data_IF_507531600826
#
_entry.id   IF_507531600826
#
_cell.length_a   1.000
_cell.length_b   1.000
_cell.length_c   1.000
_cell.angle_alpha   90.00
_cell.angle_beta   90.00
_cell.angle_gamma   90.00
#
_symmetry.space_group_name_H-M   'P 1'
#
loop_
_entity.id
_entity.type
_entity.pdbx_description
1 polymer ?
#
# COMPACT_ATOMS: atom_id res chain seq x y z
N UNK A 1 -21.76 37.11 20.64
CA UNK A 1 -21.07 35.76 20.07
C UNK A 1 -21.80 35.54 18.89
N UNK A 2 -21.55 35.68 17.65
CA UNK A 2 -22.56 34.89 16.62
C UNK A 2 -21.70 33.90 16.02
N UNK A 3 -22.85 33.30 15.77
CA UNK A 3 -22.88 31.24 15.07
C UNK A 3 -23.36 31.73 13.86
N UNK A 4 -22.52 31.81 12.70
CA UNK A 4 -23.14 31.90 11.62
C UNK A 4 -23.65 30.18 11.03
N UNK A 5 -24.33 29.78 10.75
CA UNK A 5 -24.65 28.58 10.30
C UNK A 5 -24.78 28.73 8.02
N UNK A 6 -23.62 28.81 7.76
CA UNK A 6 -23.87 28.49 6.78
C UNK A 6 -24.01 26.94 6.09
N UNK A 7 -25.61 26.90 5.55
CA UNK A 7 -26.06 26.14 4.74
C UNK A 7 -25.20 25.86 3.52
N UNK A 8 -24.83 24.89 2.95
CA UNK A 8 -24.09 24.45 1.95
C UNK A 8 -25.30 23.04 1.33
N UNK A 9 -25.88 23.68 0.16
CA UNK A 9 -26.59 23.42 -1.27
C UNK A 9 -25.81 21.77 -1.39
N UNK A 10 -27.45 20.70 -0.76
CA UNK A 10 -27.17 19.39 -1.56
C UNK A 10 -27.66 19.61 -2.61
N UNK A 11 -26.66 19.06 -3.71
CA UNK A 11 -26.85 18.56 -5.34
C UNK A 11 -26.61 17.16 -4.79
N UNK A 12 -28.64 16.80 -5.10
CA UNK A 12 -28.82 15.35 -5.79
C UNK A 12 -28.15 15.30 -6.86
N UNK A 13 -27.50 13.92 -6.41
CA UNK A 13 -26.81 13.24 -7.70
C UNK A 13 -27.33 11.44 -7.68
N UNK A 14 -27.54 11.12 -8.71
CA UNK A 14 -29.02 10.33 -9.00
C UNK A 14 -27.89 9.29 -9.56
N UNK A 15 -28.28 8.06 -8.73
CA UNK A 15 -27.46 6.89 -9.48
C UNK A 15 -27.69 6.01 -10.43
N UNK A 16 -27.04 5.48 -11.15
CA UNK A 16 -27.22 4.59 -12.46
C UNK A 16 -26.78 3.03 -11.71
N UNK A 17 -26.95 2.39 -11.43
CA UNK A 17 -27.22 0.65 -11.34
C UNK A 17 -26.20 0.52 -12.45
N UNK A 18 -25.04 -0.31 -12.62
CA UNK A 18 -24.99 -1.26 -13.31
C UNK A 18 -24.39 -2.84 -12.75
N UNK A 19 -25.17 -3.22 -13.30
CA UNK A 19 -25.14 -4.82 -13.20
C UNK A 19 -23.90 -6.33 -13.85
N UNK A 20 -22.77 -6.28 -13.64
CA UNK A 20 -21.96 -7.31 -14.18
C UNK A 20 -21.69 -8.30 -13.38
N UNK A 21 -22.25 -9.50 -14.22
CA UNK A 21 -22.33 -11.24 -13.73
C UNK A 21 -20.64 -11.49 -14.73
N UNK A 22 -20.22 -12.18 -14.33
CA UNK A 22 -19.02 -13.16 -14.54
C UNK A 22 -18.76 -14.66 -13.89
N UNK A 23 -19.07 -15.52 -15.01
CA UNK A 23 -18.80 -17.11 -14.49
C UNK A 23 -17.61 -17.34 -14.67
N UNK A 24 -17.31 -18.09 -13.14
CA UNK A 24 -16.08 -18.74 -12.65
C UNK A 24 -15.63 -20.25 -13.10
N UNK A 25 -15.14 -20.32 -13.58
CA UNK A 25 -14.23 -22.06 -13.12
C UNK A 25 -13.00 -22.40 -13.22
N UNK A 26 -12.98 -22.36 -11.75
CA UNK A 26 -11.60 -22.76 -11.06
C UNK A 26 -11.40 -24.26 -11.15
N UNK A 27 -10.20 -24.84 -11.78
CA UNK A 27 -10.14 -26.59 -12.10
C UNK A 27 -9.23 -26.62 -10.33
N UNK A 28 -10.35 -27.39 -9.81
CA UNK A 28 -9.47 -27.94 -8.52
C UNK A 28 -8.30 -29.21 -8.50
N UNK A 29 -7.17 -29.18 -8.32
CA UNK A 29 -6.18 -30.84 -8.14
C UNK A 29 -6.26 -30.65 -7.14
N UNK A 30 -6.68 -31.97 -6.66
CA UNK A 30 -6.08 -32.26 -4.94
C UNK A 30 -5.25 -33.71 -5.35
N UNK A 31 -3.77 -33.08 -3.94
CA UNK A 31 -3.18 -33.92 -3.98
C UNK A 31 -2.97 -34.53 -2.43
N UNK A 32 -3.28 -36.14 -2.27
CA UNK A 32 -3.30 -36.67 -0.84
C UNK A 32 -1.72 -36.58 -0.65
N UNK A 33 -1.69 -36.55 0.89
CA UNK A 33 -0.45 -37.35 0.85
C UNK A 33 0.10 -38.08 2.70
N UNK A 34 0.02 -39.26 2.44
CA UNK A 34 -0.21 -40.25 3.57
C UNK A 34 1.24 -39.70 4.69
N UNK A 35 0.60 -40.11 5.97
CA UNK A 35 1.57 -40.31 7.22
C UNK A 35 2.82 -41.41 6.72
N UNK A 36 3.61 -41.76 6.15
CA UNK A 36 4.01 -43.32 6.58
C UNK A 36 5.08 -43.21 7.78
N UNK A 37 4.69 -44.12 8.89
CA UNK A 37 4.96 -44.53 10.11
C UNK A 37 6.42 -45.86 10.05
N UNK A 38 7.60 -45.32 9.85
CA UNK A 38 8.67 -45.96 10.69
C UNK A 38 9.27 -45.97 11.98
N UNK A 39 9.18 -47.36 12.64
CA UNK A 39 9.63 -47.07 14.11
C UNK A 39 11.07 -47.95 14.33
N UNK A 40 11.74 -47.20 15.19
CA UNK A 40 12.82 -47.96 15.68
C UNK A 40 14.21 -48.48 14.73
N UNK A 41 15.36 -48.12 15.57
CA UNK A 41 16.17 -47.65 16.51
C UNK A 41 17.44 -47.80 16.77
N UNK A 42 18.13 -47.25 17.78
CA UNK A 42 19.39 -47.02 18.62
C UNK A 42 20.82 -46.43 18.01
N UNK A 43 20.92 -45.37 18.45
CA UNK A 43 22.58 -44.82 19.12
C UNK A 43 22.67 -43.55 19.68
N UNK A 44 23.36 -43.89 20.83
CA UNK A 44 23.22 -42.91 21.59
C UNK A 44 24.72 -41.40 21.35
N UNK A 45 24.51 -40.12 20.99
CA UNK A 45 24.85 -39.49 22.36
C UNK A 45 24.78 -37.85 21.67
N UNK A 46 24.45 -36.88 22.17
CA UNK A 46 24.70 -35.60 22.25
C UNK A 46 25.09 -34.38 21.15
N UNK A 47 23.79 -33.85 21.17
CA UNK A 47 23.81 -32.52 21.80
C UNK A 47 23.14 -31.36 20.76
N UNK A 48 22.13 -31.13 21.53
CA UNK A 48 20.94 -30.00 21.10
C UNK A 48 19.72 -30.51 21.20
N UNK A 49 19.29 -31.42 21.57
CA UNK A 49 17.12 -31.70 22.44
C UNK A 49 17.44 -31.76 23.55
N UNK A 50 16.97 -29.96 23.50
CA UNK A 50 16.44 -29.44 24.75
C UNK A 50 14.94 -28.90 24.37
N UNK A 51 13.96 -29.45 24.74
CA UNK A 51 12.22 -29.71 24.89
C UNK A 51 11.65 -28.40 24.42
N UNK A 52 11.11 -28.48 23.15
CA UNK A 52 9.74 -27.92 22.84
C UNK A 52 8.90 -27.71 23.84
N UNK A 53 8.79 -28.55 24.81
CA UNK A 53 7.47 -28.85 25.69
C UNK A 53 7.61 -27.36 26.72
N UNK A 54 8.59 -26.55 27.04
CA UNK A 54 8.65 -25.35 27.98
C UNK A 54 8.18 -24.18 27.17
N UNK A 55 7.13 -23.84 26.38
CA UNK A 55 7.14 -22.42 26.08
C UNK A 55 5.85 -22.20 26.05
N UNK A 56 4.46 -23.91 26.38
CA UNK A 56 3.26 -23.74 26.59
C UNK A 56 3.33 -23.57 28.20
N UNK A 57 3.86 -23.72 29.40
CA UNK A 57 4.01 -23.58 30.59
C UNK A 57 4.19 -22.08 31.33
N UNK A 58 5.13 -21.38 30.49
CA UNK A 58 5.20 -20.08 31.24
C UNK A 58 4.83 -19.00 30.39
N UNK A 59 3.61 -18.63 30.27
CA UNK A 59 2.99 -17.40 30.96
C UNK A 59 0.92 -17.68 30.97
N UNK A 60 0.75 -18.75 31.35
CA UNK A 60 -0.73 -18.48 31.90
C UNK A 60 -1.03 -17.58 32.69
N UNK A 61 -0.65 -17.04 33.32
CA UNK A 61 -0.87 -15.10 34.49
C UNK A 61 -0.41 -14.04 33.79
N UNK A 62 -0.25 -13.60 33.00
CA UNK A 62 -0.22 -12.36 32.25
C UNK A 62 -1.64 -12.13 31.59
N UNK A 63 -2.17 -10.91 31.98
CA UNK A 63 -3.90 -10.30 31.46
C UNK A 63 -3.41 -9.74 30.07
N UNK A 64 -2.64 -9.93 29.62
CA UNK A 64 -2.11 -9.68 28.09
C UNK A 64 -2.24 -10.11 27.11
N UNK A 65 -1.98 -11.71 27.08
CA UNK A 65 -1.89 -12.43 25.73
C UNK A 65 -2.92 -13.23 25.52
N UNK A 66 -3.94 -12.56 24.73
CA UNK A 66 -4.67 -13.43 23.99
C UNK A 66 -4.54 -14.08 23.17
N UNK A 67 -4.16 -14.88 23.21
CA UNK A 67 -3.74 -16.04 21.87
C UNK A 67 -4.91 -15.55 20.45
N UNK A 68 -4.05 -15.06 19.30
CA UNK A 68 -4.17 -14.69 18.06
C UNK A 68 -5.03 -15.91 17.63
N UNK A 69 -6.72 -15.18 17.70
CA UNK A 69 -7.92 -15.50 16.86
C UNK A 69 -7.23 -15.56 16.07
N UNK A 70 -7.93 -16.42 14.96
CA UNK A 70 -7.55 -16.86 13.69
C UNK A 70 -8.89 -15.40 13.06
N UNK A 71 -8.22 -15.03 12.92
CA UNK A 71 -8.89 -13.27 12.75
C UNK A 71 -9.29 -13.23 11.28
N UNK A 72 -9.82 -13.60 10.46
CA UNK A 72 -9.66 -14.28 9.33
C UNK A 72 -11.36 -12.50 9.12
N UNK A 73 -9.96 -11.81 8.89
CA UNK A 73 -10.94 -10.51 8.48
C UNK A 73 -11.65 -10.76 6.67
N UNK A 74 -12.85 -10.15 6.80
CA UNK A 74 -13.82 -9.75 6.28
C UNK A 74 -13.00 -9.09 4.82
N UNK A 75 -13.64 -9.18 3.65
CA UNK A 75 -13.39 -8.18 2.41
C UNK A 75 -13.19 -6.97 2.62
N UNK A 76 -14.42 -6.52 3.15
CA UNK A 76 -14.89 -5.07 3.32
C UNK A 76 -13.68 -4.82 4.84
N UNK A 77 -12.89 -5.28 5.65
CA UNK A 77 -12.23 -4.86 6.56
C UNK A 77 -11.04 -4.96 5.93
N UNK A 78 -11.11 -5.42 5.26
CA UNK A 78 -9.29 -5.59 5.04
C UNK A 78 -9.77 -4.16 3.83
N UNK A 79 -10.35 -4.05 2.91
CA UNK A 79 -10.08 -2.83 2.23
C UNK A 79 -10.73 -1.46 3.07
N UNK A 80 -11.34 -1.46 4.03
CA UNK A 80 -11.28 -0.47 5.20
C UNK A 80 -10.27 -0.25 5.65
N UNK A 81 -9.41 -1.14 6.10
CA UNK A 81 -8.03 -1.27 6.29
C UNK A 81 -6.72 -0.54 5.36
N UNK A 82 -7.02 -0.79 4.26
CA UNK A 82 -6.25 -0.25 3.14
C UNK A 82 -6.86 1.28 2.88
N UNK A 83 -7.87 1.80 3.32
CA UNK A 83 -8.33 2.64 3.33
C UNK A 83 -8.29 4.12 4.64
N UNK A 84 -7.51 3.72 5.23
CA UNK A 84 -7.42 3.96 6.80
C UNK A 84 -5.54 4.26 6.81
N UNK A 85 -4.89 5.77 6.93
CA UNK A 85 -3.59 5.48 7.19
C UNK A 85 -2.87 4.27 8.70
N UNK A 86 -1.91 3.92 7.84
CA UNK A 86 -0.87 3.18 8.64
C UNK A 86 -0.28 3.45 9.65
N UNK A 87 0.42 4.80 10.13
CA UNK A 87 0.99 5.73 10.64
C UNK A 87 0.37 6.60 12.22
N UNK A 88 -1.30 6.64 11.76
CA UNK A 88 -1.90 7.36 13.07
C UNK A 88 -3.23 7.15 12.70
N UNK A 89 -3.71 5.65 11.84
CA UNK A 89 -4.90 5.30 12.16
C UNK A 89 -6.21 6.11 11.61
N UNK A 90 -6.35 7.03 11.26
CA UNK A 90 -7.43 8.10 10.62
C UNK A 90 -7.55 7.31 9.18
N UNK A 91 -9.17 7.39 9.29
CA UNK A 91 -9.80 7.17 8.23
C UNK A 91 -9.84 8.11 6.55
N UNK A 92 -8.85 7.97 5.77
CA UNK A 92 -9.28 8.62 4.76
C UNK A 92 -10.73 8.58 3.97
N UNK A 93 -11.61 7.72 4.17
CA UNK A 93 -12.63 7.05 3.57
C UNK A 93 -13.82 7.99 4.28
N UNK A 94 -13.51 8.63 5.69
CA UNK A 94 -14.38 9.21 6.45
C UNK A 94 -14.01 10.52 6.18
N UNK A 95 -12.99 10.73 4.95
CA UNK A 95 -12.46 12.51 5.31
C UNK A 95 -12.02 13.41 6.71
N UNK A 96 -11.12 12.01 7.50
CA UNK A 96 -10.62 12.25 8.15
C UNK A 96 -8.45 12.53 7.90
N UNK A 97 -8.17 13.39 8.13
CA UNK A 97 -6.65 13.67 8.18
C UNK A 97 -6.23 13.92 9.55
N UNK A 98 -4.58 13.41 9.33
CA UNK A 98 -3.98 14.38 10.00
C UNK A 98 -3.17 15.53 9.52
N UNK A 99 -2.85 16.53 10.15
CA UNK A 99 -2.13 17.36 9.27
C UNK A 99 -0.30 17.00 9.29
N UNK A 100 -0.17 16.80 10.69
CA UNK A 100 1.35 16.70 10.92
C UNK A 100 1.75 14.77 10.55
N UNK A 101 1.17 13.76 10.01
CA UNK A 101 1.54 13.08 9.20
C UNK A 101 1.98 13.05 8.15
N UNK A 102 2.91 12.41 7.94
CA UNK A 102 3.55 12.32 5.95
C UNK A 102 2.96 12.00 5.41
N UNK A 103 1.94 10.19 6.09
CA UNK A 103 1.21 9.74 5.14
C UNK A 103 0.50 10.41 5.04
N UNK A 104 -0.59 10.97 5.52
CA UNK A 104 -1.91 11.75 5.03
C UNK A 104 -1.62 12.63 4.66
N UNK A 105 -0.41 13.65 4.43
CA UNK A 105 -0.10 14.71 3.79
C UNK A 105 -1.32 15.72 3.32
N UNK A 106 -2.38 15.87 4.44
CA UNK A 106 -3.16 17.37 4.07
C UNK A 106 -4.54 16.90 4.02
N UNK A 107 -4.35 15.86 2.96
CA UNK A 107 -5.68 15.38 2.67
C UNK A 107 -6.46 14.48 2.43
N UNK A 108 -7.50 13.93 2.07
CA UNK A 108 -7.82 12.65 2.45
C UNK A 108 -7.98 11.69 1.08
N UNK A 109 -9.23 11.41 0.18
CA UNK A 109 -8.84 10.25 -0.89
C UNK A 109 -8.92 11.26 -2.22
N UNK A 110 -9.09 12.42 -2.20
CA UNK A 110 -8.83 13.70 -3.14
C UNK A 110 -8.05 14.71 -2.92
N UNK A 111 -7.52 15.20 -3.64
CA UNK A 111 -6.90 16.99 -3.84
C UNK A 111 -6.97 17.40 -4.98
N UNK A 112 -7.28 19.09 -5.05
CA UNK A 112 -6.74 19.66 -5.99
C UNK A 112 -5.20 19.31 -6.70
N UNK A 113 -5.10 19.57 -7.90
CA UNK A 113 -4.10 19.65 -8.18
C UNK A 113 -2.62 20.05 -8.00
N UNK A 114 -1.23 19.24 -7.26
CA UNK A 114 -0.53 20.01 -6.65
C UNK A 114 0.27 20.89 -7.48
N UNK A 115 0.13 20.87 -9.08
CA UNK A 115 1.27 20.87 -9.80
C UNK A 115 0.74 22.39 -10.10
N UNK A 116 -0.49 22.98 -10.38
CA UNK A 116 -1.00 24.53 -10.31
C UNK A 116 -2.04 25.28 -9.12
N UNK A 117 -1.98 24.12 -8.15
CA UNK A 117 -2.88 24.30 -6.81
C UNK A 117 -4.62 24.29 -7.41
N UNK A 118 -4.64 23.41 -8.17
CA UNK A 118 -5.79 23.41 -8.56
C UNK A 118 -6.58 23.88 -9.27
N UNK A 119 -6.12 25.11 -10.11
CA UNK A 119 -6.57 26.28 -11.25
C UNK A 119 -6.80 25.23 -12.53
N UNK A 120 -6.42 23.81 -13.16
CA UNK A 120 -6.93 23.24 -13.52
C UNK A 120 -8.20 22.43 -13.52
N UNK A 121 -8.72 22.89 -12.23
CA UNK A 121 -9.70 21.77 -12.07
C UNK A 121 -9.89 20.30 -12.01
N UNK A 122 -8.64 19.33 -11.97
CA UNK A 122 -8.11 18.49 -12.38
C UNK A 122 -8.30 18.17 -10.61
N UNK A 123 -9.32 16.87 -10.08
CA UNK A 123 -8.31 16.68 -8.58
C UNK A 123 -7.99 14.73 -9.40
N UNK A 124 -7.06 14.58 -8.09
CA UNK A 124 -6.07 13.71 -7.91
C UNK A 124 -6.30 12.81 -6.95
N UNK A 125 -6.24 11.69 -7.27
CA UNK A 125 -7.02 10.59 -6.50
C UNK A 125 -5.24 9.65 -5.56
N UNK A 126 -5.55 9.65 -3.80
CA UNK A 126 -4.49 9.02 -3.35
C UNK A 126 -4.31 7.58 -4.11
N UNK A 127 -2.89 7.25 -4.34
CA UNK A 127 -2.66 5.60 -4.40
C UNK A 127 -2.43 5.31 -3.19
N UNK A 128 -2.86 4.49 -2.53
CA UNK A 128 -3.31 3.24 -1.51
C UNK A 128 -1.96 3.21 -1.35
N UNK A 129 -1.37 2.00 -2.55
CA UNK A 129 -0.22 1.27 -2.66
C UNK A 129 0.70 2.12 -1.91
N UNK A 130 1.14 3.01 -2.91
CA UNK A 130 2.47 3.94 -3.13
C UNK A 130 2.40 4.89 -1.67
N UNK A 131 1.47 4.85 -1.25
CA UNK A 131 1.41 5.56 0.27
C UNK A 131 1.58 4.90 1.02
N UNK A 132 1.17 4.00 1.22
CA UNK A 132 1.29 2.82 2.44
C UNK A 132 2.97 2.36 2.10
N UNK A 133 3.36 2.02 1.06
CA UNK A 133 4.47 1.66 0.93
C UNK A 133 5.73 2.52 1.14
N UNK A 134 5.57 3.93 0.85
CA UNK A 134 6.63 5.29 1.15
C UNK A 134 6.38 5.54 2.60
N UNK A 135 5.14 5.29 3.49
CA UNK A 135 4.68 6.08 4.37
C UNK A 135 4.73 7.87 4.96
N UNK A 136 4.06 7.44 3.00
CA UNK A 136 4.30 9.59 2.53
C UNK A 136 3.29 9.54 1.56
N UNK A 137 2.12 10.94 1.85
CA UNK A 137 1.13 10.98 0.89
C UNK A 137 1.65 10.87 -0.80
N UNK A 138 1.34 9.62 -0.96
CA UNK A 138 1.04 9.43 -2.90
C UNK A 138 0.06 9.72 -3.56
N UNK A 139 -0.04 10.50 -4.87
CA UNK A 139 -1.08 10.76 -5.76
C UNK A 139 -1.13 10.31 -7.14
N UNK A 140 -2.19 10.19 -7.57
CA UNK A 140 -2.33 9.96 -9.54
C UNK A 140 -3.28 10.87 -9.70
N UNK A 141 -3.08 11.61 -10.74
CA UNK A 141 -3.47 12.29 -11.96
C UNK A 141 -2.38 13.02 -12.77
N UNK A 142 -3.21 13.93 -13.84
CA UNK A 142 -2.56 15.28 -14.44
C UNK A 142 -2.63 16.13 -15.06
N UNK A 143 -1.83 16.94 -14.72
CA UNK A 143 -2.89 18.52 -14.57
C UNK A 143 -2.47 18.68 -16.49
N UNK A 144 -4.10 19.50 -16.47
CA UNK A 144 -4.18 20.09 -17.62
C UNK A 144 -3.43 21.26 -18.28
N UNK A 145 -3.07 21.74 -17.20
CA UNK A 145 -1.99 22.91 -17.36
C UNK A 145 -0.55 22.81 -17.70
N UNK A 146 0.13 21.45 -17.38
CA UNK A 146 1.32 20.98 -17.61
C UNK A 146 2.03 21.22 -18.95
N UNK A 147 1.43 20.98 -19.94
CA UNK A 147 1.79 20.87 -21.32
C UNK A 147 2.68 21.34 -21.87
N UNK A 148 3.61 21.85 -20.69
CA UNK A 148 4.82 22.29 -20.84
C UNK A 148 6.23 21.69 -20.14
N UNK A 149 5.80 20.95 -19.18
CA UNK A 149 7.22 20.26 -18.10
C UNK A 149 6.96 19.37 -17.87
N UNK A 150 6.36 17.98 -19.29
CA UNK A 150 6.99 16.63 -19.14
C UNK A 150 8.62 16.53 -19.76
N UNK A 151 9.19 16.61 -18.31
CA UNK A 151 11.03 16.28 -18.52
C UNK A 151 11.48 15.91 -19.73
N UNK A 152 12.56 16.53 -20.05
CA UNK A 152 13.76 16.55 -20.68
C UNK A 152 14.25 14.89 -20.38
N UNK A 153 13.43 14.17 -21.45
CA UNK A 153 14.59 12.57 -20.86
C UNK A 153 14.50 12.53 -22.78
N UNK A 154 15.31 13.39 -23.48
CA UNK A 154 16.05 12.98 -24.40
C UNK A 154 17.61 13.49 -24.61
N UNK A 155 17.94 15.15 -23.62
CA UNK A 155 19.28 15.26 -23.28
C UNK A 155 19.91 14.77 -22.55
N UNK A 156 19.48 13.74 -21.79
CA UNK A 156 20.53 13.23 -21.15
C UNK A 156 21.12 11.85 -21.73
N UNK A 157 20.63 11.10 -22.99
CA UNK A 157 20.74 10.00 -23.49
C UNK A 157 22.00 11.05 -24.35
N UNK A 158 21.58 12.27 -24.82
CA UNK A 158 22.58 12.69 -26.12
C UNK A 158 24.05 12.95 -25.63
N UNK A 159 24.12 13.84 -23.89
CA UNK A 159 25.18 14.22 -23.52
C UNK A 159 26.11 12.74 -23.02
N UNK A 160 25.35 11.42 -22.86
CA UNK A 160 26.09 9.89 -22.31
C UNK A 160 26.52 9.58 -23.44
N UNK A 161 26.03 10.02 -24.90
CA UNK A 161 26.80 8.98 -26.33
C UNK A 161 27.93 10.14 -26.76
N UNK A 162 27.53 11.72 -26.35
CA UNK A 162 28.86 12.38 -26.71
C UNK A 162 29.80 11.95 -25.55
N UNK A 163 29.84 11.54 -24.27
CA UNK A 163 30.76 11.60 -23.37
C UNK A 163 31.36 9.97 -23.84
N UNK A 164 30.61 9.32 -23.90
CA UNK A 164 31.45 7.77 -24.28
C UNK A 164 31.92 7.66 -25.47
N UNK A 165 31.59 8.48 -26.86
CA UNK A 165 32.42 8.89 -27.70
C UNK A 165 33.45 9.59 -27.41
N UNK A 166 33.73 10.77 -26.80
CA UNK A 166 34.65 11.57 -26.31
C UNK A 166 36.17 10.53 -25.49
N UNK A 167 35.65 9.67 -24.58
CA UNK A 167 36.26 8.63 -23.94
C UNK A 167 37.06 7.61 -24.69
N UNK A 168 35.98 7.16 -25.85
CA UNK A 168 36.85 6.05 -27.34
C UNK A 168 38.09 6.90 -27.62
N UNK A 169 37.83 8.34 -28.19
CA UNK A 169 38.66 8.92 -28.80
C UNK A 169 40.09 9.14 -28.29
N UNK A 170 39.70 9.40 -27.06
CA UNK A 170 41.10 9.62 -26.01
C UNK A 170 41.96 8.25 -25.95
N UNK A 171 40.75 6.87 -26.31
CA UNK A 171 41.68 5.76 -25.63
C UNK A 171 42.25 5.39 -26.86
N UNK A 172 42.19 5.85 -28.01
CA UNK A 172 42.53 5.35 -29.16
C UNK A 172 43.86 6.10 -29.63
N UNK A 173 44.59 7.20 -29.00
CA UNK A 173 45.61 8.10 -28.91
C UNK A 173 46.37 7.71 -27.72
N UNK A 174 46.65 6.83 -27.36
CA UNK A 174 47.92 5.85 -26.24
C UNK A 174 48.88 4.95 -27.31
#
# INVERSE_FOLDING_TARGET
MGVLVGDTNRKVFREKKFTITSPVASNMSLASVHPAELHSSHSSLTTLSHSLDDITGLSWNSPYHTIHSDHVMTIEELRNQMSSCFTCGVSWTDDHVSLDCSECGGYAMERPCPICDGNCGVMWKRDLTKTHATSKARWLGECKLSRGQTIQEPANTLIAQELCSRLEKLSANS
#
